data_IF_941614925631
#
_entry.id   IF_941614925631
#
_cell.length_a   1.000
_cell.length_b   1.000
_cell.length_c   1.000
_cell.angle_alpha   90.00
_cell.angle_beta   90.00
_cell.angle_gamma   90.00
#
_symmetry.space_group_name_H-M   'P 1'
#
loop_
_entity.id
_entity.type
_entity.pdbx_description
1 polymer ?
#
# COMPACT_ATOMS: atom_id res chain seq x y z
N UNK A 1 -4.78 12.82 0.89
CA UNK A 1 -5.97 12.60 0.72
C UNK A 1 -6.75 11.66 1.58
N UNK A 2 -7.98 11.92 1.50
CA UNK A 2 -8.50 11.25 3.19
C UNK A 2 -9.03 10.19 2.08
N UNK A 3 -9.29 9.12 3.04
CA UNK A 3 -9.64 7.68 2.30
C UNK A 3 -10.87 7.41 2.01
N UNK A 4 -10.81 7.39 1.11
CA UNK A 4 -12.65 7.19 0.24
C UNK A 4 -13.22 5.94 0.09
N UNK A 5 -14.58 5.91 0.92
CA UNK A 5 -14.85 4.49 0.75
C UNK A 5 -14.21 2.90 1.08
N UNK A 6 -13.42 3.09 2.16
CA UNK A 6 -12.33 2.12 3.18
C UNK A 6 -12.43 1.99 4.31
N UNK A 7 -13.75 2.52 4.82
CA UNK A 7 -13.99 2.39 6.51
C UNK A 7 -14.00 1.11 7.01
N UNK A 8 -14.84 0.81 6.27
CA UNK A 8 -15.09 -0.92 5.97
C UNK A 8 -13.30 -2.04 6.46
N UNK A 9 -12.66 -1.33 5.15
CA UNK A 9 -11.66 -2.29 5.53
C UNK A 9 -10.58 -1.84 6.63
N UNK A 10 -10.59 -0.46 7.02
CA UNK A 10 -9.64 -0.03 8.03
C UNK A 10 -10.21 -0.60 9.40
N UNK A 11 -11.55 -0.25 9.18
CA UNK A 11 -12.21 -1.48 10.67
C UNK A 11 -11.63 -2.66 10.72
N UNK A 12 -11.89 -3.63 9.94
CA UNK A 12 -11.14 -4.91 9.82
C UNK A 12 -10.42 -5.03 10.21
N UNK A 13 -9.13 -4.07 9.56
CA UNK A 13 -7.41 -3.99 10.05
C UNK A 13 -7.41 -3.59 11.05
N UNK A 14 -7.90 -2.34 11.86
CA UNK A 14 -8.01 -2.67 13.59
C UNK A 14 -8.04 -3.50 14.03
N UNK A 15 -9.25 -4.24 13.87
CA UNK A 15 -9.41 -5.12 14.41
C UNK A 15 -8.60 -6.56 14.75
N UNK A 16 -8.20 -6.87 13.30
CA UNK A 16 -6.78 -7.40 13.16
C UNK A 16 -5.87 -7.63 13.51
N UNK A 17 -5.14 -6.39 13.85
CA UNK A 17 -4.59 -5.51 14.81
C UNK A 17 -4.47 -5.38 16.07
N UNK A 18 -5.79 -5.25 16.99
CA UNK A 18 -5.55 -5.47 18.18
C UNK A 18 -5.88 -6.80 18.78
N UNK A 19 -6.01 -7.64 17.75
CA UNK A 19 -6.39 -9.44 18.57
C UNK A 19 -4.69 -10.32 17.71
N UNK A 20 -3.91 -8.84 17.36
CA UNK A 20 -2.53 -10.11 16.93
C UNK A 20 -2.93 -10.66 15.31
N UNK A 21 -3.83 -10.26 14.66
CA UNK A 21 -3.97 -11.59 13.79
C UNK A 21 -3.45 -10.97 12.31
N UNK A 22 -2.83 -11.86 11.41
CA UNK A 22 -1.83 -11.46 10.46
C UNK A 22 -3.34 -11.00 9.20
N UNK A 23 -3.21 -10.07 8.40
CA UNK A 23 -4.27 -9.59 7.94
C UNK A 23 -3.67 -9.06 6.12
N UNK A 24 -3.96 -9.43 5.35
CA UNK A 24 -3.26 -9.18 3.92
C UNK A 24 -4.55 -8.19 3.32
N UNK A 25 -4.00 -7.01 2.49
CA UNK A 25 -4.79 -6.21 1.75
C UNK A 25 -4.51 -6.71 0.33
N UNK A 26 -5.24 -6.88 -0.28
CA UNK A 26 -5.16 -7.42 -1.88
C UNK A 26 -5.81 -6.45 -3.27
N UNK A 27 -4.90 -5.92 -4.13
CA UNK A 27 -5.81 -5.57 -5.26
C UNK A 27 -4.53 -5.18 -6.45
N UNK A 28 -5.00 -4.24 -7.27
CA UNK A 28 -4.27 -4.25 -8.33
C UNK A 28 -3.71 -2.85 -8.12
N UNK A 29 -2.38 -2.69 -8.84
CA UNK A 29 -1.50 -1.23 -8.62
C UNK A 29 -2.80 -0.27 -8.98
N UNK A 30 -2.40 0.72 -7.59
CA UNK A 30 -3.87 2.49 -7.80
C UNK A 30 -4.57 2.01 -6.89
N UNK A 31 -4.87 0.87 -6.11
CA UNK A 31 -6.46 0.92 -6.40
C UNK A 31 -6.49 1.31 -4.70
N UNK A 32 -5.46 1.54 -4.16
CA UNK A 32 -5.54 2.50 -2.66
C UNK A 32 -4.84 1.57 -1.40
N UNK A 33 -4.34 0.40 -1.48
CA UNK A 33 -3.46 -0.35 -1.26
C UNK A 33 -2.72 0.54 0.31
N UNK A 34 -1.70 1.20 -0.30
CA UNK A 34 -0.47 2.00 0.48
C UNK A 34 -1.17 2.98 1.00
N UNK A 35 -2.45 3.75 0.69
CA UNK A 35 -3.21 4.79 1.33
C UNK A 35 -3.80 3.94 2.55
N UNK A 36 -4.45 2.83 2.61
CA UNK A 36 -5.24 2.10 3.49
C UNK A 36 -4.04 2.06 4.52
N UNK A 37 -2.90 1.38 4.28
CA UNK A 37 -2.01 0.95 5.29
C UNK A 37 -1.49 2.28 6.02
N UNK A 38 -1.46 2.88 4.97
CA UNK A 38 -0.78 4.83 5.69
C UNK A 38 -1.69 5.45 6.73
N UNK A 39 -3.34 5.04 6.75
CA UNK A 39 -4.55 5.47 7.33
C UNK A 39 -4.69 4.19 8.60
N UNK A 40 -4.40 3.13 8.38
CA UNK A 40 -4.23 2.16 9.26
C UNK A 40 -3.01 2.80 10.33
N UNK A 41 -2.13 2.87 10.12
CA UNK A 41 -0.61 3.49 10.64
C UNK A 41 -0.80 4.52 11.72
N UNK A 42 -1.86 5.69 11.11
CA UNK A 42 -1.90 6.83 11.56
C UNK A 42 -3.03 6.58 12.68
N UNK A 43 -4.32 5.85 12.38
CA UNK A 43 -5.12 5.09 13.46
C UNK A 43 -4.73 4.44 14.45
N UNK A 44 -3.76 3.64 14.13
CA UNK A 44 -2.81 2.59 15.45
C UNK A 44 -2.03 3.42 16.41
N UNK A 45 -1.49 4.37 15.63
CA UNK A 45 -0.25 5.51 16.64
C UNK A 45 -1.50 6.40 17.49
N UNK A 46 -2.61 6.65 16.89
CA UNK A 46 -3.31 7.42 17.78
C UNK A 46 -3.71 6.73 19.09
N UNK A 47 -4.16 5.40 18.84
CA UNK A 47 -4.19 4.35 20.09
C UNK A 47 -3.48 4.08 20.66
N UNK A 48 -2.26 4.49 20.74
CA UNK A 48 -1.13 4.19 21.26
C UNK A 48 -0.30 2.87 21.24
N UNK A 49 -0.95 2.62 20.18
CA UNK A 49 -0.19 0.95 19.41
C UNK A 49 1.05 1.74 18.66
N UNK A 50 2.37 0.20 18.97
CA UNK A 50 3.72 0.47 18.52
C UNK A 50 3.29 -0.03 17.43
N UNK A 51 3.43 0.76 15.87
CA UNK A 51 3.62 0.18 14.71
C UNK A 51 4.73 0.68 14.01
N UNK A 52 5.47 -0.18 13.26
CA UNK A 52 6.58 0.39 11.85
C UNK A 52 5.88 -0.06 10.33
N UNK A 53 5.93 0.81 9.82
CA UNK A 53 5.34 0.79 8.15
C UNK A 53 6.90 0.49 7.48
N UNK A 54 7.03 -0.83 6.88
CA UNK A 54 8.21 -0.87 5.82
C UNK A 54 7.92 -1.30 4.56
N UNK A 55 8.14 -0.37 3.38
CA UNK A 55 8.22 -1.24 2.18
C UNK A 55 8.92 -2.25 1.97
N UNK A 56 8.05 -3.33 1.42
CA UNK A 56 8.82 -4.47 1.08
C UNK A 56 9.75 -4.34 0.00
N UNK A 57 10.74 -4.91 0.30
CA UNK A 57 12.38 -4.98 -0.80
C UNK A 57 13.15 -5.53 -0.56
N UNK A 58 13.93 -6.51 -2.01
CA UNK A 58 14.05 -7.83 -1.69
C UNK A 58 15.76 -6.94 -2.38
N UNK A 59 16.93 -7.78 -2.15
CA UNK A 59 17.09 -8.73 -1.50
C UNK A 59 16.26 -8.85 0.41
N UNK A 60 16.28 -9.99 1.04
CA UNK A 60 16.12 -10.14 2.53
C UNK A 60 17.10 -9.16 3.41
N UNK A 61 18.42 -9.10 2.93
CA UNK A 61 19.33 -8.25 3.63
C UNK A 61 18.74 -6.76 3.55
N UNK A 62 18.81 -6.13 2.07
CA UNK A 62 18.29 -4.64 2.54
C UNK A 62 17.10 -4.35 3.28
N UNK A 63 15.79 -5.49 3.02
CA UNK A 63 14.99 -5.70 3.91
C UNK A 63 15.20 -5.28 5.19
N UNK A 64 16.03 -6.06 5.81
CA UNK A 64 16.16 -6.12 7.17
C UNK A 64 17.00 -5.06 7.67
N UNK A 65 18.17 -4.42 6.66
CA UNK A 65 18.58 -2.94 6.64
C UNK A 65 18.03 -1.90 6.96
N UNK A 66 17.00 -2.14 6.29
CA UNK A 66 15.17 -1.26 6.10
C UNK A 66 14.93 -1.12 7.52
N UNK A 67 14.29 -2.43 8.06
CA UNK A 67 13.86 -2.53 9.29
C UNK A 67 14.45 -2.09 10.63
N UNK A 68 15.85 -2.44 10.44
CA UNK A 68 16.91 -1.71 11.66
C UNK A 68 17.04 -0.23 11.55
N UNK A 69 16.63 0.15 10.04
CA UNK A 69 17.23 1.72 9.99
C UNK A 69 15.62 2.04 10.86
N UNK A 70 14.43 2.00 10.71
CA UNK A 70 13.07 2.32 11.11
C UNK A 70 13.28 2.05 12.80
N UNK A 71 13.72 1.28 12.75
CA UNK A 71 13.69 0.67 14.87
C UNK A 71 15.29 1.30 15.22
N UNK A 72 15.53 2.61 14.60
CA UNK A 72 17.12 3.38 14.85
C UNK A 72 18.08 2.35 15.74
N UNK A 73 18.52 0.86 15.17
CA UNK A 73 19.47 -0.10 15.93
C UNK A 73 20.69 0.92 15.49
N UNK A 74 21.57 0.99 16.69
CA UNK A 74 22.76 1.42 16.02
C UNK A 74 23.21 -0.18 16.10
N UNK A 75 24.27 -0.08 14.51
CA UNK A 75 25.27 -1.08 13.96
C UNK A 75 24.65 -1.69 12.54
N UNK A 76 26.07 -1.17 11.68
CA UNK A 76 25.67 -1.78 10.52
C UNK A 76 26.22 -2.95 10.39
N UNK A 77 25.77 -3.51 10.06
CA UNK A 77 26.25 -5.36 9.73
C UNK A 77 25.94 -5.58 8.25
N UNK A 78 26.74 -6.30 8.04
CA UNK A 78 26.75 -7.07 6.54
C UNK A 78 26.32 -7.92 6.61
N UNK A 79 26.21 -8.88 7.52
CA UNK A 79 25.58 -9.91 7.92
C UNK A 79 23.97 -9.95 7.94
N UNK A 80 23.36 -10.52 6.98
CA UNK A 80 21.80 -11.00 6.84
C UNK A 80 21.15 -12.11 8.60
N UNK A 81 22.75 -12.33 8.95
CA UNK A 81 22.48 -13.17 10.07
C UNK A 81 22.42 -12.43 11.24
N UNK A 82 23.49 -11.49 11.47
CA UNK A 82 23.25 -10.59 12.61
C UNK A 82 22.29 -9.47 12.71
N UNK A 83 21.85 -9.20 11.58
CA UNK A 83 20.95 -8.02 10.87
C UNK A 83 19.54 -9.32 11.64
N UNK A 84 19.18 -9.78 11.58
CA UNK A 84 18.01 -11.07 12.01
C UNK A 84 18.28 -11.18 13.22
N UNK A 85 19.46 -11.54 13.94
CA UNK A 85 19.58 -11.82 15.12
C UNK A 85 19.35 -10.02 16.52
N UNK A 86 19.94 -9.24 15.85
CA UNK A 86 19.50 -7.72 16.20
C UNK A 86 18.08 -7.17 16.50
N UNK A 87 17.56 -7.47 15.31
CA UNK A 87 16.23 -7.73 14.89
C UNK A 87 15.10 -8.18 16.06
N UNK A 88 15.34 -9.86 15.83
CA UNK A 88 14.70 -10.70 16.94
C UNK A 88 14.65 -9.94 18.24
N UNK A 89 16.10 -10.01 18.83
CA UNK A 89 16.09 -9.20 20.09
C UNK A 89 15.29 -8.74 20.46
N UNK A 90 15.67 -7.40 19.43
CA UNK A 90 14.57 -5.83 19.94
C UNK A 90 13.27 -5.80 19.75
N UNK A 91 12.75 -6.50 18.85
CA UNK A 91 11.18 -6.82 18.41
C UNK A 91 10.72 -7.73 19.65
N UNK A 92 11.50 -8.82 20.52
CA UNK A 92 11.11 -9.23 21.51
C UNK A 92 10.86 -8.47 22.57
N UNK A 93 11.95 -7.63 22.66
CA UNK A 93 12.25 -7.01 23.88
C UNK A 93 10.87 -6.38 24.11
N UNK A 94 10.70 -5.51 22.34
CA UNK A 94 9.74 -4.01 22.56
C UNK A 94 9.03 -4.78 20.96
N UNK A 95 8.04 -5.27 21.57
CA UNK A 95 6.91 -6.29 20.79
C UNK A 95 6.45 -4.50 19.35
N UNK A 96 5.95 -4.77 17.91
CA UNK A 96 5.40 -3.89 17.10
C UNK A 96 5.08 -4.67 16.28
N UNK A 97 3.74 -3.94 16.05
CA UNK A 97 3.26 -4.31 14.66
C UNK A 97 3.74 -3.88 13.15
N UNK A 98 3.92 -4.66 12.46
CA UNK A 98 4.68 -4.37 11.25
C UNK A 98 3.27 -4.16 9.73
N UNK A 99 3.81 -3.17 9.49
CA UNK A 99 3.02 -3.20 7.91
C UNK A 99 3.63 -3.06 6.85
N UNK A 100 3.58 -4.41 6.52
CA UNK A 100 4.62 -4.30 5.34
C UNK A 100 3.78 -4.17 4.14
N UNK A 101 4.53 -2.98 3.34
CA UNK A 101 4.12 -2.59 1.63
C UNK A 101 4.23 -3.06 0.24
N UNK A 102 3.73 -3.78 -0.20
CA UNK A 102 4.18 -4.20 -1.49
C UNK A 102 4.91 -5.83 -1.75
N UNK A 103 4.12 -6.56 -0.91
CA UNK A 103 4.56 -7.64 -0.77
C UNK A 103 4.71 -8.10 -2.53
N UNK A 104 5.72 -8.54 -2.96
CA UNK A 104 6.12 -9.46 -4.27
C UNK A 104 7.22 -10.71 -4.03
N UNK A 105 6.59 -11.80 -4.03
CA UNK A 105 7.05 -13.11 -4.26
C UNK A 105 8.59 -13.08 -3.41
N UNK A 106 8.26 -12.90 -1.98
CA UNK A 106 9.18 -13.26 -0.93
C UNK A 106 9.82 -14.72 -0.97
N UNK A 107 11.01 -14.56 -0.92
CA UNK A 107 11.19 -16.36 -0.51
C UNK A 107 11.25 -16.67 0.70
N UNK A 108 11.80 -18.23 0.88
CA UNK A 108 11.63 -18.48 2.15
C UNK A 108 12.42 -17.92 3.33
N UNK A 109 13.54 -17.56 3.16
CA UNK A 109 14.36 -16.90 4.30
C UNK A 109 13.24 -15.65 5.11
N UNK A 110 12.39 -14.78 3.99
CA UNK A 110 11.73 -14.05 4.47
C UNK A 110 10.42 -14.72 5.46
N UNK A 111 10.21 -16.07 5.43
CA UNK A 111 8.97 -16.45 5.96
C UNK A 111 9.39 -17.05 7.42
N UNK A 112 10.45 -17.39 7.06
CA UNK A 112 11.61 -18.14 9.03
C UNK A 112 11.52 -16.71 9.66
N UNK A 113 11.76 -15.45 8.74
CA UNK A 113 11.99 -14.09 9.44
C UNK A 113 10.75 -13.94 10.18
N UNK A 114 9.80 -13.96 9.76
CA UNK A 114 8.45 -13.63 10.51
C UNK A 114 7.76 -14.30 10.98
N UNK A 115 7.75 -15.53 10.53
CA UNK A 115 7.23 -16.86 11.47
C UNK A 115 7.86 -16.48 13.08
N UNK A 116 8.74 -16.62 13.19
CA UNK A 116 9.70 -16.54 14.53
C UNK A 116 8.71 -15.14 15.44
N UNK A 117 8.49 -14.24 14.38
CA UNK A 117 7.82 -12.62 15.26
C UNK A 117 6.50 -13.03 15.65
N UNK A 118 5.60 -13.85 14.68
CA UNK A 118 4.46 -13.96 15.20
C UNK A 118 4.20 -14.77 16.16
N UNK A 119 5.46 -15.40 16.92
CA UNK A 119 5.32 -16.06 17.79
C UNK A 119 5.34 -15.02 19.54
N UNK A 120 5.80 -13.40 19.04
CA UNK A 120 5.47 -12.91 19.93
C UNK A 120 4.88 -12.19 20.68
N UNK A 121 4.12 -12.43 22.14
CA UNK A 121 3.40 -11.55 21.96
C UNK A 121 2.90 -10.18 21.99
N UNK A 122 1.85 -9.46 21.11
CA UNK A 122 2.27 -8.25 21.00
C UNK A 122 2.41 -7.93 19.36
N UNK A 123 2.75 -8.86 19.00
CA UNK A 123 3.26 -8.24 17.22
C UNK A 123 2.13 -8.98 16.62
N UNK A 124 1.84 -8.72 15.60
CA UNK A 124 0.94 -8.39 14.18
C UNK A 124 2.13 -8.55 12.64
N UNK A 125 1.38 -8.81 12.15
CA UNK A 125 2.10 -8.69 10.74
C UNK A 125 0.52 -7.84 9.38
N UNK A 126 0.32 -6.75 9.03
CA UNK A 126 -0.51 -6.66 8.14
C UNK A 126 0.06 -6.43 6.61
N UNK A 127 0.00 -6.61 5.65
CA UNK A 127 0.57 -6.99 4.49
C UNK A 127 0.08 -6.41 3.55
N UNK A 128 0.24 -5.78 2.18
CA UNK A 128 -0.11 -5.89 0.78
C UNK A 128 0.57 -6.20 -0.24
N UNK A 129 -0.48 -6.92 -0.99
CA UNK A 129 0.24 -7.54 -2.38
C UNK A 129 -0.98 -6.98 -3.95
N UNK A 130 -0.54 -7.67 -4.73
CA UNK A 130 -1.06 -7.30 -6.10
C UNK A 130 -2.08 -8.48 -5.87
N UNK A 131 -1.81 -9.74 -5.50
CA UNK A 131 -3.15 -11.01 -4.89
C UNK A 131 -2.88 -11.63 -4.28
N UNK A 132 -3.77 -12.37 -3.67
CA UNK A 132 -3.06 -13.29 -2.55
C UNK A 132 -1.90 -14.16 -2.57
N UNK A 133 -1.43 -15.07 -3.91
CA UNK A 133 -0.33 -15.62 -4.78
C UNK A 133 0.61 -14.89 -4.55
N UNK A 134 0.73 -13.42 -5.02
CA UNK A 134 2.37 -12.98 -5.03
C UNK A 134 3.23 -13.03 -3.72
N UNK A 135 2.17 -13.28 -2.47
CA UNK A 135 2.55 -13.11 -0.98
C UNK A 135 3.88 -14.62 -0.92
N UNK A 136 4.30 -15.32 -2.17
CA UNK A 136 5.17 -16.29 -1.99
C UNK A 136 5.07 -17.01 -0.85
N UNK A 137 6.58 -17.57 -0.40
CA UNK A 137 6.41 -18.31 1.20
C UNK A 137 5.55 -17.80 2.28
N UNK A 138 5.11 -16.31 2.13
CA UNK A 138 4.50 -15.65 3.39
C UNK A 138 3.30 -15.95 3.02
N UNK A 139 2.68 -17.07 1.79
CA UNK A 139 1.24 -17.15 2.02
C UNK A 139 0.68 -17.93 3.08
N UNK A 140 1.79 -18.86 3.81
CA UNK A 140 1.23 -19.57 4.97
C UNK A 140 1.31 -18.47 6.36
N UNK A 141 1.38 -17.48 5.94
CA UNK A 141 1.29 -16.64 7.33
C UNK A 141 0.10 -16.21 7.14
N UNK A 142 -0.33 -15.76 5.92
CA UNK A 142 -2.19 -15.12 5.25
C UNK A 142 -3.00 -16.34 4.99
N UNK A 143 -3.01 -17.43 5.23
CA UNK A 143 -3.70 -18.80 4.57
C UNK A 143 -5.14 -18.08 5.51
N UNK A 144 -5.63 -17.77 6.59
CA UNK A 144 -6.96 -17.41 6.47
C UNK A 144 -7.52 -16.69 5.70
N UNK A 145 -8.81 -16.55 4.94
CA UNK A 145 -9.43 -15.84 3.92
C UNK A 145 -9.97 -14.95 4.57
N UNK A 146 -10.72 -15.54 5.74
CA UNK A 146 -11.32 -14.07 6.49
C UNK A 146 -10.41 -12.97 6.82
N UNK A 147 -8.90 -12.86 6.53
CA UNK A 147 -7.63 -11.97 7.18
C UNK A 147 -8.21 -11.06 5.22
N UNK A 148 -7.55 -11.57 4.62
CA UNK A 148 -7.05 -11.32 3.00
C UNK A 148 -8.59 -10.05 2.71
N UNK A 149 -8.40 -8.93 2.70
CA UNK A 149 -9.34 -8.15 2.16
C UNK A 149 -8.81 -7.66 0.61
N UNK A 150 -9.91 -8.12 -0.42
CA UNK A 150 -9.73 -7.50 -1.51
C UNK A 150 -10.09 -6.16 -1.74
N UNK A 151 -9.53 -5.37 -2.32
CA UNK A 151 -10.24 -4.15 -2.31
C UNK A 151 -10.80 -3.90 -3.78
N UNK A 152 -12.08 -3.06 -3.77
CA UNK A 152 -12.86 -2.89 -5.26
C UNK A 152 -12.46 -1.48 -5.85
N UNK A 153 -12.77 -1.63 -6.76
CA UNK A 153 -13.20 -0.12 -7.14
C UNK A 153 -14.14 1.31 -6.77
N UNK A 154 -13.55 2.29 -6.69
CA UNK A 154 -14.41 2.93 -5.68
C UNK A 154 -15.73 3.51 -6.63
N UNK A 155 -16.81 3.56 -6.04
CA UNK A 155 -18.06 3.72 -6.50
C UNK A 155 -18.20 5.10 -7.72
N UNK A 156 -18.85 4.91 -8.67
CA UNK A 156 -19.10 6.20 -9.39
C UNK A 156 -18.90 7.42 -8.57
N UNK A 157 -19.57 7.81 -7.67
CA UNK A 157 -19.85 8.98 -6.69
C UNK A 157 -18.50 9.34 -6.30
N UNK A 158 -17.89 8.30 -5.46
CA UNK A 158 -16.56 8.47 -4.97
C UNK A 158 -15.52 8.61 -6.22
N UNK A 159 -15.72 8.13 -7.25
CA UNK A 159 -14.70 8.03 -8.17
C UNK A 159 -15.31 9.57 -8.98
N UNK A 160 -16.01 10.56 -8.81
CA UNK A 160 -16.46 11.99 -9.75
C UNK A 160 -15.85 12.40 -8.35
N UNK A 161 -15.80 12.33 -7.07
CA UNK A 161 -15.62 13.64 -5.97
C UNK A 161 -14.16 13.45 -6.15
N UNK A 162 -13.41 12.44 -6.12
CA UNK A 162 -12.14 12.25 -6.73
C UNK A 162 -11.21 12.77 -7.65
N UNK A 163 -12.22 12.72 -8.89
CA UNK A 163 -11.55 13.40 -10.13
C UNK A 163 -11.77 14.67 -10.03
N UNK A 164 -12.85 15.30 -9.45
CA UNK A 164 -13.29 16.98 -9.35
C UNK A 164 -12.00 17.27 -8.64
N UNK A 165 -11.91 16.86 -7.13
CA UNK A 165 -10.80 17.33 -6.26
C UNK A 165 -9.57 17.08 -7.19
N UNK A 166 -9.10 16.32 -7.88
CA UNK A 166 -7.37 15.77 -8.25
C UNK A 166 -7.96 16.67 -9.70
N UNK A 167 -8.75 17.31 -10.54
CA UNK A 167 -8.68 17.83 -11.55
C UNK A 167 -8.22 19.57 -11.02
N UNK A 168 -9.31 20.00 -10.38
CA UNK A 168 -8.86 21.20 -9.42
C UNK A 168 -7.79 21.11 -8.32
N UNK A 169 -6.91 20.25 -8.47
CA UNK A 169 -5.53 20.44 -7.46
C UNK A 169 -4.43 20.54 -8.91
N UNK A 170 -4.97 20.11 -9.94
CA UNK A 170 -3.33 19.54 -11.09
C UNK A 170 -4.07 20.14 -12.22
N UNK A 171 -5.28 20.75 -12.71
CA UNK A 171 -5.49 20.90 -14.26
C UNK A 171 -6.65 21.63 -13.90
N UNK A 172 -7.05 22.60 -13.26
CA UNK A 172 -7.97 23.76 -12.83
C UNK A 172 -8.74 24.04 -14.06
N UNK A 173 -8.06 24.21 -15.83
CA UNK A 173 -8.33 24.64 -16.70
C UNK A 173 -8.62 23.46 -17.34
N UNK A 174 -9.01 22.55 -16.70
CA UNK A 174 -9.61 21.84 -17.52
C UNK A 174 -11.34 20.99 -16.48
N UNK A 175 -11.95 21.53 -15.55
CA UNK A 175 -12.83 21.99 -14.63
C UNK A 175 -13.91 21.56 -15.33
N UNK A 176 -14.01 20.48 -16.80
CA UNK A 176 -15.30 20.65 -17.31
C UNK A 176 -15.56 19.10 -17.30
N UNK A 177 -17.03 19.08 -17.51
CA UNK A 177 -17.76 17.80 -17.29
C UNK A 177 -17.41 16.37 -18.25
N UNK A 178 -16.87 17.08 -19.36
CA UNK A 178 -16.84 16.24 -20.28
C UNK A 178 -15.16 15.19 -20.03
N UNK A 179 -14.37 16.00 -19.60
CA UNK A 179 -12.86 15.82 -19.21
C UNK A 179 -13.25 14.92 -18.39
N UNK A 180 -13.95 15.01 -17.24
CA UNK A 180 -13.73 14.34 -15.99
C UNK A 180 -14.62 13.17 -16.51
N UNK A 181 -15.45 13.16 -17.25
CA UNK A 181 -16.39 11.99 -17.58
C UNK A 181 -15.36 10.83 -18.18
N UNK A 182 -14.74 10.77 -18.65
CA UNK A 182 -13.38 10.76 -19.68
C UNK A 182 -12.46 10.34 -18.79
N UNK A 183 -12.24 10.58 -18.19
CA UNK A 183 -11.39 9.90 -16.68
C UNK A 183 -12.03 8.91 -15.86
N UNK A 184 -13.22 9.33 -15.73
CA UNK A 184 -14.10 8.20 -14.73
C UNK A 184 -14.04 6.88 -15.54
N UNK A 185 -14.79 6.79 -16.89
CA UNK A 185 -14.90 6.07 -17.75
C UNK A 185 -13.40 4.88 -17.94
N UNK A 186 -12.06 5.52 -18.52
CA UNK A 186 -10.87 4.59 -18.36
C UNK A 186 -10.31 4.33 -16.81
N UNK A 187 -10.64 5.10 -15.98
CA UNK A 187 -10.14 4.70 -14.56
C UNK A 187 -11.08 3.65 -13.78
N UNK A 188 -12.14 3.80 -14.35
CA UNK A 188 -13.19 2.37 -13.76
C UNK A 188 -12.58 2.15 -12.58
N UNK A 189 -13.14 3.26 -11.39
CA UNK A 189 -13.14 3.11 -9.86
C UNK A 189 -11.39 3.23 -9.50
N UNK A 190 -10.88 2.84 -10.19
CA UNK A 190 -9.17 2.86 -9.53
C UNK A 190 -8.69 4.66 -9.24
N UNK A 191 -8.32 5.05 -7.65
CA UNK A 191 -8.03 5.89 -7.30
C UNK A 191 -6.85 6.64 -7.97
N UNK A 192 -5.62 5.10 -8.49
CA UNK A 192 -4.26 5.99 -8.93
C UNK A 192 -4.35 5.93 -10.13
N UNK A 193 -5.33 5.73 -10.65
CA UNK A 193 -5.26 6.25 -12.04
C UNK A 193 -6.46 7.63 -12.11
N UNK A 194 -7.23 7.65 -11.55
CA UNK A 194 -8.05 8.68 -11.85
C UNK A 194 -7.07 9.64 -11.47
N UNK A 195 -5.89 10.14 -10.30
CA UNK A 195 -5.42 10.70 -9.74
C UNK A 195 -4.23 11.13 -10.63
N UNK A 196 -3.61 10.04 -11.16
CA UNK A 196 -2.38 10.18 -12.48
C UNK A 196 -2.65 10.42 -13.83
N UNK A 197 -3.93 10.19 -14.25
CA UNK A 197 -4.78 10.97 -15.22
C UNK A 197 -4.72 12.43 -14.91
N UNK A 198 -5.19 12.92 -14.33
CA UNK A 198 -5.94 14.17 -13.85
C UNK A 198 -4.31 14.78 -13.90
N UNK A 199 -2.79 14.12 -13.09
CA UNK A 199 -1.78 14.83 -13.11
C UNK A 199 -0.53 15.17 -14.04
N UNK A 200 -1.32 14.47 -14.91
CA UNK A 200 -0.72 14.40 -16.54
C UNK A 200 -1.34 15.20 -17.64
N UNK A 201 -2.47 15.28 -17.47
CA UNK A 201 -3.37 16.58 -18.02
C UNK A 201 -2.83 17.58 -18.17
N UNK A 202 -2.23 18.17 -16.97
CA UNK A 202 -1.32 19.40 -16.78
C UNK A 202 -0.09 19.20 -17.62
N UNK A 203 0.27 18.24 -17.98
CA UNK A 203 1.40 18.08 -18.86
C UNK A 203 1.66 18.60 -20.39
N UNK A 204 1.84 19.71 -21.17
CA UNK A 204 1.98 20.21 -22.49
C UNK A 204 2.09 18.93 -23.59
N UNK A 205 2.78 18.19 -22.91
CA UNK A 205 3.05 16.72 -24.08
C UNK A 205 1.88 15.96 -24.17
N UNK A 206 0.64 16.44 -23.27
CA UNK A 206 -1.05 15.79 -23.73
C UNK A 206 -1.72 17.08 -24.09
N UNK A 207 -1.25 17.96 -24.60
CA UNK A 207 -1.78 19.44 -24.94
C UNK A 207 -1.51 19.18 -26.35
N UNK A 208 -3.37 19.83 -27.30
CA UNK A 208 -3.36 20.62 -28.15
C UNK A 208 -4.18 21.74 -28.40
N UNK A 209 -3.48 22.40 -28.22
CA UNK A 209 -4.14 23.96 -27.57
C UNK A 209 -5.17 23.32 -26.48
N UNK A 210 -6.14 23.74 -26.19
CA UNK A 210 -7.51 24.09 -25.45
C UNK A 210 -7.72 22.31 -25.41
N UNK A 211 -7.20 21.33 -25.84
CA UNK A 211 -7.54 19.88 -26.10
C UNK A 211 -6.54 19.19 -25.69
N UNK A 212 -7.28 17.83 -24.63
CA UNK A 212 -6.37 17.17 -24.50
C UNK A 212 -6.43 16.10 -25.22
N UNK A 213 -5.30 15.40 -26.00
CA UNK A 213 -4.44 13.86 -26.52
C UNK A 213 -4.99 13.31 -25.43
N UNK A 214 -6.55 12.89 -25.43
CA UNK A 214 -6.80 11.33 -24.49
C UNK A 214 -6.68 10.40 -24.97
N UNK A 215 -6.22 9.64 -25.71
CA UNK A 215 -5.67 8.47 -25.94
C UNK A 215 -4.10 8.27 -25.65
N UNK A 216 -3.37 9.42 -25.78
CA UNK A 216 -2.01 9.00 -25.67
C UNK A 216 -2.02 9.44 -23.71
N UNK A 217 -2.98 10.16 -23.23
CA UNK A 217 -3.13 9.74 -21.83
C UNK A 217 -3.33 8.67 -21.25
N UNK A 218 -4.13 8.45 -21.84
CA UNK A 218 -4.70 7.33 -20.97
C UNK A 218 -3.87 6.13 -21.29
N UNK A 219 -3.23 5.84 -22.35
CA UNK A 219 -2.07 4.27 -22.43
C UNK A 219 -1.14 4.55 -21.68
N UNK A 220 -0.55 6.08 -21.47
CA UNK A 220 0.99 6.17 -20.44
C UNK A 220 0.55 6.08 -18.85
N UNK A 221 -0.90 6.08 -18.95
CA UNK A 221 -1.24 5.92 -17.39
C UNK A 221 -1.55 5.10 -17.12
N UNK A 222 -1.51 3.83 -17.91
CA UNK A 222 -1.52 2.23 -17.57
C UNK A 222 -0.35 2.04 -17.28
N UNK A 223 0.85 2.65 -17.80
CA UNK A 223 2.35 1.81 -17.97
C UNK A 223 2.58 2.33 -16.81
N UNK A 224 2.78 3.10 -16.25
CA UNK A 224 3.51 3.80 -15.01
C UNK A 224 2.64 2.61 -13.83
N UNK A 225 1.54 2.48 -13.86
CA UNK A 225 0.85 2.08 -12.54
C UNK A 225 1.50 0.46 -12.34
N UNK A 226 2.04 -0.17 -13.75
CA UNK A 226 2.50 -2.06 -13.55
C UNK A 226 3.65 -1.75 -13.30
N UNK A 227 4.63 -0.46 -13.73
CA UNK A 227 6.23 -0.21 -13.51
C UNK A 227 6.29 -0.08 -11.60
#
# INVERSE_FOLDING_TARGET
>A
MPLLERERELSKLMQSARYGKPALVCGPPGIGKTQLLLELRRSLIAEGMPVIYVPFVQPLHAFLASVAARLSLRGRSDSSVALRGMLWTSLEANPKMILLDGIAEPSLPFYRFFERLLYVPGMALIGSAAQPYATGALHRIFWNQQTILSLRPLSREASAALAGKAIGTFAPDLADSAFQEQVMQVARGNPGRIVEMCRRAADPAYRDGDRIRFAALSIDSFTRLVS
#
